data_IF_526211434481
#
_entry.id   IF_526211434481
#
_cell.length_a   1.000
_cell.length_b   1.000
_cell.length_c   1.000
_cell.angle_alpha   90.00
_cell.angle_beta   90.00
_cell.angle_gamma   90.00
#
_symmetry.space_group_name_H-M   'P 1'
#
loop_
_entity.id
_entity.type
_entity.pdbx_description
1 polymer ?
#
# COMPACT_ATOMS: atom_id res chain seq x y z
N UNK A 1 -78.97 -15.18 -15.38
CA UNK A 1 -80.16 -14.00 -15.09
C UNK A 1 -80.05 -13.44 -13.34
N UNK A 2 -80.59 -13.95 -12.14
CA UNK A 2 -80.63 -13.35 -10.93
C UNK A 2 -79.30 -12.98 -10.88
N UNK A 3 -77.80 -13.74 -10.96
CA UNK A 3 -76.63 -13.58 -10.64
C UNK A 3 -75.76 -11.73 -11.75
N UNK A 4 -76.08 -12.22 -12.65
CA UNK A 4 -75.48 -10.91 -13.55
C UNK A 4 -76.19 -10.02 -12.88
N UNK A 5 -77.35 -9.41 -12.82
CA UNK A 5 -78.30 -8.81 -12.73
C UNK A 5 -77.45 -8.03 -10.95
N UNK A 6 -77.31 -8.69 -10.48
CA UNK A 6 -76.74 -8.33 -8.82
C UNK A 6 -74.85 -8.10 -9.01
N UNK A 7 -74.21 -8.90 -9.91
CA UNK A 7 -72.50 -8.09 -10.32
C UNK A 7 -72.55 -7.28 -11.07
N UNK A 8 -73.98 -6.69 -11.86
CA UNK A 8 -74.06 -5.37 -13.11
C UNK A 8 -74.40 -4.27 -11.20
N UNK A 9 -75.53 -4.34 -10.46
CA UNK A 9 -75.86 -3.64 -9.59
C UNK A 9 -74.68 -3.22 -8.28
N UNK A 10 -73.68 -4.22 -8.41
CA UNK A 10 -72.63 -3.92 -7.64
C UNK A 10 -71.39 -3.47 -8.12
N UNK A 11 -71.11 -3.60 -9.46
CA UNK A 11 -70.16 -2.76 -10.22
C UNK A 11 -70.74 -1.50 -10.00
N UNK A 12 -71.70 -0.85 -10.44
CA UNK A 12 -72.71 0.64 -10.93
C UNK A 12 -72.54 0.58 -9.04
N UNK A 13 -72.48 0.09 -7.75
CA UNK A 13 -72.69 0.69 -7.08
C UNK A 13 -70.70 1.26 -6.34
N UNK A 14 -70.17 0.82 -7.38
CA UNK A 14 -68.66 1.10 -7.26
C UNK A 14 -67.63 -0.10 -6.40
N UNK A 15 -68.23 -1.60 -6.50
CA UNK A 15 -67.57 -2.38 -6.15
C UNK A 15 -66.15 -2.32 -6.95
N UNK A 16 -65.18 -2.66 -6.44
CA UNK A 16 -64.05 -2.72 -6.94
C UNK A 16 -63.65 -4.31 -7.60
N UNK A 17 -63.39 -5.02 -8.42
CA UNK A 17 -63.41 -6.14 -9.11
C UNK A 17 -61.61 -6.75 -9.19
N UNK A 18 -61.14 -5.40 -8.85
CA UNK A 18 -59.87 -5.93 -8.52
C UNK A 18 -59.04 -5.94 -7.51
N UNK A 19 -59.79 -5.89 -6.47
CA UNK A 19 -59.78 -6.67 -4.85
C UNK A 19 -59.76 -8.40 -4.61
N UNK A 20 -58.91 -9.07 -3.94
CA UNK A 20 -58.53 -10.70 -3.88
C UNK A 20 -59.84 -10.61 -2.32
N UNK A 21 -59.73 -11.92 -2.26
CA UNK A 21 -60.07 -12.44 -0.92
C UNK A 21 -59.11 -13.05 -0.27
N UNK A 22 -59.16 -12.56 0.99
CA UNK A 22 -58.42 -13.56 2.14
C UNK A 22 -57.60 -14.61 1.88
N UNK A 23 -56.69 -14.67 1.90
CA UNK A 23 -55.56 -15.64 1.82
C UNK A 23 -56.12 -17.49 2.62
N UNK A 24 -56.08 -18.54 1.30
CA UNK A 24 -56.19 -19.62 2.21
C UNK A 24 -55.69 -20.55 1.61
N UNK A 25 -55.56 -22.00 2.55
CA UNK A 25 -54.49 -22.95 2.48
C UNK A 25 -54.43 -23.52 0.91
N UNK A 26 -55.47 -23.37 0.45
CA UNK A 26 -55.85 -23.79 -1.12
C UNK A 26 -54.95 -22.92 -2.30
N UNK A 27 -55.33 -21.15 -1.91
CA UNK A 27 -54.99 -20.34 -2.66
C UNK A 27 -54.15 -19.25 -1.94
N UNK A 28 -52.70 -19.46 -1.83
CA UNK A 28 -51.87 -18.36 -1.22
C UNK A 28 -52.10 -16.78 -1.35
N UNK A 29 -52.26 -16.51 -2.84
CA UNK A 29 -52.70 -15.08 -3.05
C UNK A 29 -54.06 -14.75 -3.46
N UNK A 30 -54.96 -15.69 -2.39
CA UNK A 30 -56.32 -15.37 -2.78
C UNK A 30 -57.04 -15.29 -4.17
N UNK A 31 -58.41 -15.50 -4.09
CA UNK A 31 -59.25 -15.36 -5.19
C UNK A 31 -59.80 -14.17 -5.52
N UNK A 32 -59.61 -13.76 -7.53
CA UNK A 32 -60.52 -12.60 -7.41
C UNK A 32 -62.06 -13.04 -7.82
N UNK A 33 -63.01 -12.12 -7.85
CA UNK A 33 -64.29 -12.42 -8.12
C UNK A 33 -64.62 -12.95 -9.92
N UNK A 34 -63.41 -13.01 -10.48
CA UNK A 34 -63.85 -13.86 -12.14
C UNK A 34 -63.07 -14.92 -11.41
N UNK A 35 -61.57 -15.52 -10.70
CA UNK A 35 -61.71 -16.84 -10.41
C UNK A 35 -62.82 -17.59 -9.69
N UNK A 36 -63.32 -16.74 -8.80
CA UNK A 36 -64.98 -17.84 -8.00
C UNK A 36 -65.77 -17.76 -8.99
N UNK A 37 -65.98 -16.70 -9.80
CA UNK A 37 -66.99 -16.73 -10.97
C UNK A 37 -66.18 -18.27 -12.14
N UNK A 38 -65.33 -18.40 -12.13
CA UNK A 38 -64.68 -19.47 -13.41
C UNK A 38 -65.08 -20.63 -12.59
N UNK A 39 -64.52 -20.83 -11.53
CA UNK A 39 -64.61 -21.78 -10.32
C UNK A 39 -66.20 -22.17 -10.30
N UNK A 40 -66.95 -21.95 -10.54
CA UNK A 40 -68.42 -22.17 -10.18
C UNK A 40 -68.97 -22.24 -11.61
N UNK A 41 -68.02 -22.02 -12.86
CA UNK A 41 -68.21 -22.44 -14.18
C UNK A 41 -69.62 -21.76 -14.97
N UNK A 42 -68.74 -20.08 -14.28
CA UNK A 42 -69.82 -19.29 -15.11
C UNK A 42 -68.78 -18.33 -15.79
N UNK A 43 -67.91 -18.86 -17.32
CA UNK A 43 -67.35 -18.39 -17.96
C UNK A 43 -67.17 -16.60 -18.61
N UNK A 44 -68.26 -16.89 -18.89
CA UNK A 44 -68.95 -15.44 -19.20
C UNK A 44 -68.74 -14.27 -18.34
N UNK A 45 -69.66 -14.53 -17.52
CA UNK A 45 -69.11 -13.71 -16.11
C UNK A 45 -67.65 -13.59 -15.34
N UNK A 46 -66.67 -14.69 -15.51
CA UNK A 46 -65.67 -14.50 -14.81
C UNK A 46 -65.02 -13.62 -15.89
N UNK A 47 -65.08 -13.59 -17.78
CA UNK A 47 -64.08 -13.16 -18.74
C UNK A 47 -64.64 -11.22 -18.67
N UNK A 48 -65.88 -10.91 -18.19
CA UNK A 48 -66.27 -10.23 -18.30
C UNK A 48 -65.52 -8.86 -16.22
N UNK A 49 -65.48 -9.78 -15.36
CA UNK A 49 -65.08 -9.49 -14.21
C UNK A 49 -63.95 -9.38 -14.45
N UNK A 50 -62.87 -10.23 -14.95
CA UNK A 50 -61.53 -9.99 -15.24
C UNK A 50 -61.14 -9.04 -16.26
N UNK A 51 -61.81 -8.39 -17.01
CA UNK A 51 -61.79 -7.44 -18.00
C UNK A 51 -62.17 -5.95 -17.30
N UNK A 52 -62.88 -5.87 -16.21
CA UNK A 52 -63.09 -4.95 -15.41
C UNK A 52 -62.38 -5.22 -14.51
N UNK A 53 -61.64 -6.09 -13.64
CA UNK A 53 -60.74 -6.49 -13.02
C UNK A 53 -58.98 -5.32 -13.48
N UNK A 54 -59.13 -5.80 -14.88
CA UNK A 54 -57.88 -4.96 -15.15
C UNK A 54 -57.95 -3.36 -15.62
N UNK A 55 -59.00 -2.98 -15.68
CA UNK A 55 -59.51 -1.92 -16.00
C UNK A 55 -59.09 -1.06 -14.79
N UNK A 56 -59.92 -1.50 -13.48
CA UNK A 56 -59.58 -1.01 -12.44
C UNK A 56 -58.02 -1.03 -11.80
N UNK A 57 -57.64 -1.82 -12.08
CA UNK A 57 -56.08 -1.74 -11.60
C UNK A 57 -55.29 -0.60 -12.32
N UNK A 58 -55.79 -0.63 -13.95
CA UNK A 58 -55.13 0.74 -14.30
C UNK A 58 -55.45 1.49 -13.73
N UNK A 59 -56.90 1.96 -13.29
CA UNK A 59 -57.08 3.32 -12.66
C UNK A 59 -56.68 3.40 -11.64
N UNK A 60 -56.36 2.15 -10.77
CA UNK A 60 -55.48 2.88 -9.67
C UNK A 60 -54.37 2.57 -9.92
N UNK A 61 -53.39 2.14 -10.65
CA UNK A 61 -52.33 2.40 -10.82
C UNK A 61 -51.99 3.97 -11.17
N UNK A 62 -53.20 3.97 -12.40
CA UNK A 62 -53.01 5.76 -12.43
C UNK A 62 -53.18 6.93 -11.78
N UNK A 63 -53.83 6.78 -10.84
CA UNK A 63 -54.40 7.32 -9.57
C UNK A 63 -52.98 7.50 -9.21
N UNK A 64 -51.83 6.87 -8.74
CA UNK A 64 -50.37 6.27 -8.10
C UNK A 64 -49.96 6.63 -8.90
N UNK A 65 -49.94 7.89 -9.81
CA UNK A 65 -48.79 8.15 -10.40
C UNK A 65 -47.98 6.85 -11.21
N UNK A 66 -47.97 5.61 -11.25
CA UNK A 66 -47.28 4.70 -11.93
C UNK A 66 -47.49 4.45 -12.92
N UNK A 67 -48.71 4.86 -14.27
CA UNK A 67 -48.63 4.64 -15.46
C UNK A 67 -49.49 5.71 -15.87
N UNK A 68 -49.20 6.38 -17.24
CA UNK A 68 -49.53 7.10 -17.70
C UNK A 68 -50.47 6.67 -19.20
N UNK A 69 -50.92 7.45 -19.58
CA UNK A 69 -52.17 7.06 -20.47
C UNK A 69 -53.80 7.03 -20.49
N UNK A 70 -54.29 7.22 -21.03
CA UNK A 70 -55.87 6.45 -21.40
C UNK A 70 -55.93 5.40 -21.92
N UNK A 71 -57.09 4.37 -21.81
CA UNK A 71 -57.75 3.08 -22.65
C UNK A 71 -58.14 3.67 -23.59
N UNK A 72 -57.60 3.89 -24.77
CA UNK A 72 -57.91 3.89 -26.13
C UNK A 72 -59.50 3.25 -26.21
N UNK A 73 -59.34 1.92 -26.48
CA UNK A 73 -60.65 0.58 -26.72
C UNK A 73 -62.20 1.59 -26.12
N UNK A 74 -62.36 1.95 -24.59
CA UNK A 74 -63.43 2.50 -24.08
C UNK A 74 -64.43 3.53 -24.98
N UNK A 75 -63.93 4.05 -26.00
CA UNK A 75 -64.25 4.84 -26.60
C UNK A 75 -65.49 4.88 -28.07
N UNK A 76 -64.28 4.08 -28.91
CA UNK A 76 -64.44 3.85 -30.20
C UNK A 76 -65.37 3.52 -30.58
N UNK A 77 -66.57 2.24 -29.47
CA UNK A 77 -67.31 1.32 -30.74
C UNK A 77 -68.73 1.53 -30.49
N UNK A 78 -69.31 1.89 -29.83
CA UNK A 78 -70.84 2.93 -29.05
C UNK A 78 -71.23 3.19 -30.45
N UNK A 79 -70.85 3.92 -31.27
CA UNK A 79 -71.29 5.01 -31.81
C UNK A 79 -71.83 4.11 -33.31
N UNK A 80 -71.68 3.02 -33.28
CA UNK A 80 -72.32 2.37 -34.58
C UNK A 80 -73.50 1.69 -34.32
N UNK A 81 -74.97 2.60 -34.86
CA UNK A 81 -76.14 2.25 -34.36
C UNK A 81 -76.74 1.55 -35.41
N UNK A 82 -76.11 0.33 -35.77
CA UNK A 82 -77.01 -0.51 -37.25
C UNK A 82 -77.40 -1.83 -36.72
N UNK A 83 -78.34 -2.42 -36.27
CA UNK A 83 -78.66 -3.26 -35.94
C UNK A 83 -78.69 -4.30 -36.64
N UNK A 84 -77.53 -5.38 -36.33
CA UNK A 84 -76.76 -6.38 -37.09
C UNK A 84 -76.96 -7.52 -36.35
N UNK A 85 -77.32 -8.75 -36.88
CA UNK A 85 -77.32 -9.96 -36.29
C UNK A 85 -76.76 -9.94 -34.83
N UNK A 86 -77.45 -10.54 -34.06
CA UNK A 86 -76.94 -10.93 -32.32
C UNK A 86 -75.29 -11.70 -32.58
N UNK A 87 -75.42 -12.38 -33.32
CA UNK A 87 -73.84 -13.35 -33.13
C UNK A 87 -72.60 -12.19 -33.45
N UNK A 88 -73.33 -11.19 -34.82
CA UNK A 88 -71.99 -10.01 -35.36
C UNK A 88 -71.71 -9.04 -34.08
N UNK A 89 -72.80 -9.02 -33.12
CA UNK A 89 -73.13 -7.80 -31.99
C UNK A 89 -72.04 -8.66 -30.97
N UNK A 90 -72.24 -9.81 -30.52
CA UNK A 90 -71.83 -10.57 -29.08
C UNK A 90 -70.34 -10.73 -29.34
N UNK A 91 -69.72 -11.14 -30.87
CA UNK A 91 -68.22 -10.74 -31.14
C UNK A 91 -67.48 -9.82 -31.15
N UNK A 92 -68.23 -8.69 -31.59
CA UNK A 92 -67.69 -6.96 -31.64
C UNK A 92 -67.26 -6.51 -30.07
N UNK A 93 -68.11 -7.37 -29.12
CA UNK A 93 -68.44 -7.07 -27.52
C UNK A 93 -67.37 -7.61 -26.92
N UNK A 94 -67.35 -8.79 -27.53
CA UNK A 94 -66.01 -9.68 -27.35
C UNK A 94 -64.50 -9.29 -27.91
N UNK A 95 -64.57 -8.63 -28.87
CA UNK A 95 -63.17 -8.11 -29.48
C UNK A 95 -62.81 -6.99 -28.84
N UNK A 96 -63.96 -6.16 -28.51
CA UNK A 96 -63.59 -4.50 -27.40
C UNK A 96 -62.97 -4.74 -25.94
N UNK A 97 -63.99 -5.93 -25.53
CA UNK A 97 -63.48 -6.41 -23.88
C UNK A 97 -61.73 -6.93 -24.48
N UNK A 98 -61.56 -7.93 -24.90
CA UNK A 98 -60.16 -7.91 -25.75
C UNK A 98 -58.92 -7.28 -25.76
N UNK A 99 -59.29 -6.13 -26.43
CA UNK A 99 -58.33 -5.19 -26.72
C UNK A 99 -58.31 -4.25 -25.43
N UNK A 100 -59.30 -3.97 -24.91
CA UNK A 100 -59.09 -3.18 -23.53
C UNK A 100 -58.73 -3.82 -22.50
N UNK A 101 -58.65 -5.61 -22.55
CA UNK A 101 -58.33 -5.82 -21.48
C UNK A 101 -56.27 -6.45 -21.82
N UNK A 102 -56.15 -6.62 -22.99
CA UNK A 102 -54.51 -6.43 -23.53
C UNK A 102 -54.00 -5.58 -23.63
N UNK A 103 -54.65 -3.97 -23.49
CA UNK A 103 -54.28 -2.74 -23.39
C UNK A 103 -53.93 -2.63 -21.86
N UNK A 104 -55.14 -2.76 -21.32
CA UNK A 104 -54.42 -2.33 -19.51
C UNK A 104 -53.82 -3.40 -19.08
N UNK A 105 -53.55 -4.73 -19.81
CA UNK A 105 -52.23 -5.71 -19.06
C UNK A 105 -51.14 -5.15 -19.69
N UNK A 106 -50.64 -4.75 -20.82
CA UNK A 106 -49.69 -4.35 -21.25
C UNK A 106 -48.92 -2.69 -20.52
N UNK A 107 -49.81 -2.09 -20.57
CA UNK A 107 -49.56 -1.10 -19.06
C UNK A 107 -49.20 -1.03 -17.84
N UNK A 108 -50.03 -2.04 -16.99
CA UNK A 108 -49.50 -2.35 -16.09
C UNK A 108 -48.26 -3.57 -15.82
N UNK A 109 -47.77 -3.88 -16.75
CA UNK A 109 -46.66 -5.32 -16.84
C UNK A 109 -45.57 -4.37 -17.33
N UNK A 110 -45.85 -3.28 -18.10
CA UNK A 110 -45.10 -2.59 -18.56
C UNK A 110 -44.38 -1.45 -17.09
N UNK A 111 -45.44 -0.97 -16.55
CA UNK A 111 -45.31 -0.31 -15.13
C UNK A 111 -43.96 -1.04 -14.28
N UNK A 112 -44.32 -2.69 -14.35
CA UNK A 112 -44.09 -3.25 -12.92
C UNK A 112 -42.29 -3.57 -13.54
N UNK A 113 -42.07 -3.69 -15.13
CA UNK A 113 -40.71 -3.89 -15.47
C UNK A 113 -40.31 -2.47 -15.35
N UNK A 114 -40.37 -0.98 -15.39
CA UNK A 114 -39.87 -0.05 -15.20
C UNK A 114 -39.46 0.03 -13.43
N UNK A 115 -40.95 -0.39 -13.13
CA UNK A 115 -40.16 -0.03 -11.34
C UNK A 115 -39.02 -1.76 -11.13
N UNK A 116 -39.22 -2.29 -11.41
CA UNK A 116 -38.00 -3.92 -11.28
C UNK A 116 -36.62 -3.01 -11.82
N UNK A 117 -36.78 -2.31 -12.52
CA UNK A 117 -35.57 -1.78 -13.02
C UNK A 117 -35.00 -1.35 -12.83
N UNK A 118 -35.82 0.28 -12.44
CA UNK A 118 -35.69 1.23 -11.20
C UNK A 118 -34.77 0.86 -10.02
N UNK A 119 -35.87 0.13 -8.95
CA UNK A 119 -34.89 -0.80 -7.58
C UNK A 119 -33.69 -1.60 -8.22
N UNK A 120 -33.24 -2.09 -9.39
CA UNK A 120 -31.77 -3.02 -9.54
C UNK A 120 -31.22 -1.22 -9.60
N UNK A 121 -31.23 -0.21 -10.58
CA UNK A 121 -29.98 0.41 -10.34
C UNK A 121 -29.90 1.00 -9.63
N UNK A 122 -31.04 1.45 -8.85
CA UNK A 122 -30.99 2.31 -6.88
C UNK A 122 -29.89 1.38 -6.31
N UNK A 123 -30.27 0.19 -6.69
CA UNK A 123 -28.80 -0.59 -5.42
C UNK A 123 -27.60 -0.71 -6.22
N UNK A 124 -27.56 -0.99 -7.14
CA UNK A 124 -26.06 -0.89 -8.02
C UNK A 124 -25.51 0.40 -7.54
N UNK A 125 -26.46 1.53 -7.99
CA UNK A 125 -25.86 2.99 -7.88
C UNK A 125 -25.36 3.45 -5.84
N UNK A 126 -25.55 2.69 -4.91
CA UNK A 126 -25.30 2.67 -3.43
C UNK A 126 -24.23 1.65 -3.31
N UNK A 127 -24.15 0.89 -3.69
CA UNK A 127 -22.91 -0.05 -4.31
C UNK A 127 -21.86 0.75 -4.42
N UNK A 128 -22.16 1.29 -5.57
CA UNK A 128 -21.09 1.80 -6.54
C UNK A 128 -20.43 3.02 -5.85
N UNK A 129 -21.70 3.64 -4.95
CA UNK A 129 -20.82 4.84 -4.39
C UNK A 129 -20.07 4.14 -2.64
N UNK A 130 -20.48 3.13 -2.29
CA UNK A 130 -20.14 2.66 -1.39
C UNK A 130 -18.76 1.99 -1.78
N UNK A 131 -18.22 1.49 -2.51
CA UNK A 131 -16.84 1.22 -3.53
C UNK A 131 -16.54 2.31 -3.47
N UNK A 132 -16.58 3.42 -4.18
CA UNK A 132 -15.98 4.81 -4.20
C UNK A 132 -15.39 5.33 -2.58
N UNK A 133 -16.27 5.28 -1.64
CA UNK A 133 -16.18 5.70 -0.53
C UNK A 133 -15.00 5.09 0.31
N UNK A 134 -15.08 3.72 0.02
CA UNK A 134 -14.26 3.00 0.60
C UNK A 134 -13.05 3.03 -0.04
N UNK A 135 -12.82 3.27 -1.37
CA UNK A 135 -11.48 3.42 -1.75
C UNK A 135 -10.62 4.82 -1.84
N UNK A 136 -11.85 6.03 -1.18
CA UNK A 136 -10.96 7.11 -1.10
C UNK A 136 -10.29 7.41 0.56
N UNK A 137 -11.05 6.33 1.48
CA UNK A 137 -10.85 5.72 2.64
C UNK A 137 -9.46 5.04 2.65
N UNK A 138 -9.61 4.24 2.18
CA UNK A 138 -8.00 3.33 1.60
C UNK A 138 -7.33 4.11 1.25
N UNK A 139 -7.01 4.98 0.39
CA UNK A 139 -6.12 5.72 -0.33
C UNK A 139 -5.94 6.40 0.41
N UNK A 140 -6.43 7.23 1.46
CA UNK A 140 -6.31 8.26 2.44
C UNK A 140 -5.51 8.07 3.37
N UNK A 141 -5.94 6.59 3.87
CA UNK A 141 -4.79 5.78 4.97
C UNK A 141 -3.99 5.36 4.69
N UNK A 142 -3.50 4.78 3.22
CA UNK A 142 -1.64 4.26 2.93
C UNK A 142 -0.88 5.46 2.46
N UNK A 143 -2.06 7.02 2.23
CA UNK A 143 -0.77 8.18 1.89
C UNK A 143 -0.26 8.69 3.86
N UNK A 144 -1.76 8.45 4.61
CA UNK A 144 -1.17 8.79 5.73
C UNK A 144 0.21 7.92 6.28
N UNK A 145 0.23 6.29 6.31
CA UNK A 145 1.32 5.61 6.49
C UNK A 145 2.34 5.90 6.02
N UNK A 146 2.39 6.20 4.81
CA UNK A 146 3.35 6.84 3.87
C UNK A 146 4.40 7.70 4.80
N UNK A 147 3.11 8.87 4.77
CA UNK A 147 4.22 9.94 5.47
C UNK A 147 4.66 9.92 6.82
N UNK A 148 3.66 9.47 7.40
CA UNK A 148 4.05 8.68 8.94
C UNK A 148 5.35 7.56 8.95
N UNK A 149 5.46 6.98 8.02
CA UNK A 149 6.87 6.19 7.72
C UNK A 149 8.26 7.55 7.66
N UNK A 150 7.83 7.85 6.64
CA UNK A 150 8.39 9.11 6.15
C UNK A 150 8.87 10.01 6.90
N UNK A 151 8.27 10.45 7.70
CA UNK A 151 8.52 11.24 9.22
C UNK A 151 9.50 10.54 10.54
N UNK A 152 8.92 9.58 10.44
CA UNK A 152 10.03 8.57 11.42
C UNK A 152 11.40 7.91 10.58
N UNK A 153 11.47 7.83 9.77
CA UNK A 153 13.04 7.93 8.98
C UNK A 153 13.38 8.72 9.14
N UNK A 154 12.81 10.10 8.75
CA UNK A 154 13.79 11.96 8.36
C UNK A 154 14.21 11.67 10.16
N UNK A 155 13.05 11.33 10.91
CA UNK A 155 13.72 11.84 12.36
C UNK A 155 14.99 10.73 12.75
N UNK A 156 15.29 9.39 12.45
CA UNK A 156 16.47 8.86 12.71
C UNK A 156 17.49 9.53 12.35
N UNK A 157 17.34 9.56 10.99
CA UNK A 157 18.00 10.07 10.25
C UNK A 157 19.02 11.16 10.89
N UNK A 158 18.26 12.20 11.36
CA UNK A 158 18.53 13.39 11.51
C UNK A 158 19.30 13.29 13.08
N UNK A 159 19.03 12.45 13.71
CA UNK A 159 19.57 11.91 15.21
C UNK A 159 20.55 11.31 14.85
N UNK A 160 20.53 10.32 13.88
CA UNK A 160 21.87 9.73 13.43
C UNK A 160 23.09 10.69 13.04
N UNK A 161 22.78 12.00 12.04
CA UNK A 161 23.21 12.35 11.16
C UNK A 161 24.27 13.50 12.31
N UNK A 162 23.14 14.02 13.15
CA UNK A 162 23.65 14.53 14.33
C UNK A 162 24.53 14.02 15.47
N UNK A 163 24.42 13.22 15.57
CA UNK A 163 25.64 12.17 16.42
C UNK A 163 26.84 11.67 15.28
N UNK A 164 26.96 10.92 14.27
CA UNK A 164 27.69 11.43 13.76
C UNK A 164 28.69 12.62 13.70
N UNK A 165 28.31 13.36 13.13
CA UNK A 165 29.00 15.19 13.21
C UNK A 165 29.38 15.38 14.54
N UNK A 166 28.57 15.21 15.83
CA UNK A 166 28.87 14.93 17.15
C UNK A 166 30.71 14.22 17.35
N UNK A 167 30.62 13.21 16.98
CA UNK A 167 31.28 11.96 17.16
C UNK A 167 32.74 12.62 16.43
N UNK A 168 32.34 13.00 15.21
CA UNK A 168 33.78 13.13 14.23
C UNK A 168 34.32 14.77 14.99
N UNK A 169 33.33 15.75 15.39
CA UNK A 169 33.89 16.79 16.10
C UNK A 169 34.59 16.42 17.28
N UNK A 170 34.11 15.76 18.12
CA UNK A 170 34.76 15.33 19.99
C UNK A 170 36.15 15.06 19.57
N UNK A 171 36.18 14.02 18.24
CA UNK A 171 37.41 13.16 17.82
C UNK A 171 38.36 13.99 17.64
N UNK A 172 38.17 15.27 16.33
CA UNK A 172 39.00 16.29 16.20
C UNK A 172 39.46 17.39 17.32
N UNK A 173 38.43 17.22 18.49
CA UNK A 173 38.92 18.33 19.72
C UNK A 173 39.89 17.52 20.41
N UNK A 174 39.65 16.20 21.04
CA UNK A 174 40.66 15.42 21.50
C UNK A 174 41.94 15.37 20.75
N UNK A 175 42.24 14.94 19.77
CA UNK A 175 43.57 15.03 19.37
C UNK A 175 44.17 16.65 18.86
N UNK A 176 43.06 17.50 18.72
CA UNK A 176 44.07 19.23 18.59
C UNK A 176 44.18 19.37 20.02
N UNK A 177 43.64 18.92 21.39
CA UNK A 177 43.84 18.98 22.69
C UNK A 177 45.44 18.98 23.59
N UNK A 178 45.18 17.22 22.35
CA UNK A 178 46.47 16.32 23.01
C UNK A 178 47.54 17.23 22.03
N UNK A 179 47.69 17.66 20.78
CA UNK A 179 48.61 18.39 20.58
C UNK A 179 48.83 19.29 21.38
N UNK A 180 48.62 20.32 21.45
CA UNK A 180 48.31 21.55 22.15
C UNK A 180 48.45 21.23 23.35
N UNK A 181 48.63 20.13 24.47
CA UNK A 181 49.37 19.93 25.52
C UNK A 181 50.53 19.73 25.54
N UNK A 182 50.80 18.38 24.62
CA UNK A 182 52.06 18.20 24.42
C UNK A 182 52.89 18.94 23.56
N UNK A 183 52.60 20.55 23.01
CA UNK A 183 53.52 21.66 22.76
C UNK A 183 53.94 22.39 23.64
N UNK A 184 52.21 22.32 24.49
CA UNK A 184 52.63 23.71 26.31
C UNK A 184 54.05 22.56 27.00
N UNK A 185 53.39 21.18 27.04
CA UNK A 185 54.93 21.01 27.54
C UNK A 185 56.27 20.84 27.20
N UNK A 186 56.34 20.73 25.69
CA UNK A 186 57.60 20.73 25.29
C UNK A 186 58.14 22.03 25.12
N UNK A 187 57.22 23.06 25.21
CA UNK A 187 57.70 24.65 25.21
C UNK A 187 58.40 24.94 27.00
N UNK A 188 57.69 24.51 27.78
CA UNK A 188 58.61 24.03 28.96
C UNK A 188 59.31 23.78 30.03
N UNK A 189 59.39 22.11 28.67
CA UNK A 189 60.88 21.41 29.03
C UNK A 189 61.86 22.21 28.79
N UNK A 190 61.76 22.96 27.34
CA UNK A 190 62.43 23.78 26.49
C UNK A 190 63.46 25.02 27.58
N UNK A 191 62.41 25.41 28.26
CA UNK A 191 62.92 26.21 29.03
C UNK A 191 63.76 25.91 30.22
N UNK A 192 63.56 25.07 30.76
CA UNK A 192 63.85 24.25 31.71
C UNK A 192 65.35 24.20 31.50
N UNK A 193 65.38 23.22 30.45
CA UNK A 193 66.43 22.69 30.06
C UNK A 193 67.62 23.35 30.14
N UNK A 194 67.57 25.38 29.35
CA UNK A 194 68.23 26.16 29.58
C UNK A 194 68.42 26.52 31.05
N UNK A 195 67.93 26.26 32.34
CA UNK A 195 68.34 26.55 33.06
C UNK A 195 68.96 25.44 33.85
N UNK A 196 68.69 24.22 33.39
CA UNK A 196 69.47 22.87 33.57
C UNK A 196 70.84 22.56 33.75
N UNK A 197 71.26 23.30 32.53
CA UNK A 197 72.30 23.44 31.26
C UNK A 197 73.07 24.68 31.89
N UNK A 198 72.95 25.88 32.84
CA UNK A 198 73.29 26.44 33.09
C UNK A 198 73.52 26.23 34.75
N UNK A 199 72.87 25.23 35.31
CA UNK A 199 73.00 24.92 37.02
C UNK A 199 74.38 23.86 36.98
N UNK A 200 74.19 22.87 35.72
CA UNK A 200 75.42 21.95 35.30
C UNK A 200 76.59 22.95 34.88
N UNK A 201 76.63 23.74 34.63
CA UNK A 201 78.27 24.63 34.22
C UNK A 201 78.51 24.68 35.61
N UNK A 202 77.59 25.50 35.91
CA UNK A 202 77.89 25.86 37.99
C UNK A 202 78.87 24.59 38.48
N UNK A 203 77.87 24.15 38.71
CA UNK A 203 78.04 22.93 39.32
C UNK A 203 79.76 21.86 39.07
N UNK A 204 79.84 22.05 37.57
CA UNK A 204 81.15 21.20 37.26
C UNK A 204 82.22 22.30 37.41
N UNK A 205 81.53 23.83 37.05
CA UNK A 205 82.90 24.58 38.11
C UNK A 205 83.32 24.45 39.66
N UNK A 206 82.22 24.47 40.29
CA UNK A 206 82.54 24.33 41.47
C UNK A 206 83.36 23.35 41.92
N UNK A 207 82.93 22.29 41.62
CA UNK A 207 83.55 20.97 41.72
C UNK A 207 85.19 20.75 41.58
N UNK A 208 85.25 21.65 39.98
CA UNK A 208 86.52 21.70 39.46
C UNK A 208 88.16 22.53 40.52
N UNK A 209 86.84 23.48 41.13
CA UNK A 209 87.71 24.54 42.05
C UNK A 209 88.04 23.94 43.06
N UNK A 210 86.70 23.02 43.76
CA UNK A 210 86.71 22.01 45.48
C UNK A 210 87.70 20.71 44.91
N UNK A 211 87.72 20.17 43.76
CA UNK A 211 88.99 19.19 43.75
C UNK A 211 89.84 19.22 42.85
N UNK A 212 90.38 21.20 43.22
CA UNK A 212 92.12 21.23 42.46
C UNK A 212 92.19 20.91 40.97
N UNK A 213 91.36 21.10 40.20
CA UNK A 213 91.57 20.86 38.75
C UNK A 213 91.20 18.67 38.25
N UNK A 214 90.98 18.43 39.36
CA UNK A 214 90.76 16.67 39.03
C UNK A 214 88.70 16.62 38.80
N UNK A 215 88.57 16.61 37.51
CA UNK A 215 87.36 16.60 36.91
C UNK A 215 86.45 15.52 37.01
N UNK A 216 85.20 15.04 37.04
CA UNK A 216 84.67 13.84 36.99
C UNK A 216 84.79 12.35 35.67
N UNK A 217 86.14 13.35 34.99
CA UNK A 217 86.13 12.62 33.89
C UNK A 217 87.68 11.36 34.80
N UNK A 218 86.92 10.55 35.94
CA UNK A 218 87.68 9.95 36.83
C UNK A 218 86.91 9.01 37.58
N UNK A 219 85.43 8.84 37.03
CA UNK A 219 85.10 7.54 37.24
C UNK A 219 85.51 6.34 36.30
N UNK A 220 86.61 5.39 37.40
CA UNK A 220 87.19 4.43 36.56
C UNK A 220 85.88 3.32 36.52
N UNK A 221 85.52 2.98 35.72
CA UNK A 221 84.66 1.81 35.22
C UNK A 221 85.81 0.66 35.32
N UNK A 222 86.09 0.07 36.62
CA UNK A 222 86.84 -1.02 36.46
C UNK A 222 86.06 -2.09 35.56
N UNK A 223 87.08 -2.32 34.88
CA UNK A 223 86.93 -3.79 33.56
C UNK A 223 86.46 -3.41 32.72
N UNK A 224 87.13 -3.29 31.30
CA UNK A 224 86.60 -3.53 29.79
C UNK A 224 86.07 -5.45 30.10
N UNK A 225 84.47 -5.12 30.34
CA UNK A 225 83.57 -5.88 29.84
C UNK A 225 82.53 -5.54 29.01
N UNK A 226 82.96 -5.39 27.43
CA UNK A 226 82.03 -4.91 26.57
C UNK A 226 80.68 -3.81 26.69
N UNK A 227 80.56 -2.86 26.30
CA UNK A 227 79.10 -2.07 26.18
C UNK A 227 77.65 -2.97 25.61
N UNK A 228 77.08 -2.99 26.02
CA UNK A 228 75.88 -3.57 25.31
C UNK A 228 75.25 -2.23 24.49
N UNK A 229 76.32 -2.36 23.25
CA UNK A 229 76.00 -1.16 22.77
C UNK A 229 75.94 -1.89 20.85
N UNK A 230 75.93 -3.80 20.97
CA UNK A 230 75.43 -4.12 20.07
C UNK A 230 73.89 -4.28 20.21
N UNK A 231 73.06 -4.05 20.96
CA UNK A 231 71.65 -4.45 20.65
C UNK A 231 70.73 -3.80 20.04
N UNK A 232 71.32 -2.38 20.08
CA UNK A 232 70.27 -1.38 19.15
C UNK A 232 70.76 -1.65 17.82
N UNK A 233 72.05 -1.58 17.37
CA UNK A 233 72.42 -1.75 16.18
C UNK A 233 72.31 -3.34 15.68
N UNK A 234 72.01 -4.63 16.54
CA UNK A 234 71.75 -5.72 15.64
C UNK A 234 70.33 -5.42 15.80
N UNK A 235 69.64 -5.07 16.15
CA UNK A 235 67.82 -4.73 16.00
C UNK A 235 67.84 -3.99 14.73
N UNK A 236 68.19 -3.11 14.40
CA UNK A 236 68.17 -2.63 13.10
C UNK A 236 68.74 -3.62 12.08
N UNK A 237 70.22 -3.75 12.20
CA UNK A 237 70.70 -5.24 11.08
C UNK A 237 69.85 -6.49 10.71
N UNK A 238 69.36 -6.95 12.21
CA UNK A 238 68.45 -8.10 12.14
C UNK A 238 67.15 -7.77 11.40
N UNK A 239 66.27 -6.63 11.77
CA UNK A 239 65.45 -5.96 11.23
C UNK A 239 65.61 -5.95 9.67
N UNK A 240 66.43 -5.57 9.04
CA UNK A 240 66.74 -5.53 7.54
C UNK A 240 67.14 -6.94 7.21
N UNK A 241 68.19 -7.82 7.89
CA UNK A 241 68.05 -8.99 7.29
C UNK A 241 66.74 -9.44 7.21
N UNK A 242 66.08 -9.15 8.05
CA UNK A 242 64.44 -10.02 7.82
C UNK A 242 63.89 -9.44 6.93
N UNK A 243 63.87 -7.97 6.27
CA UNK A 243 63.35 -7.83 5.21
C UNK A 243 63.88 -8.03 3.91
N UNK A 244 65.21 -8.14 3.80
CA UNK A 244 65.64 -8.89 2.58
C UNK A 244 65.61 -10.49 2.40
N UNK A 245 65.44 -11.28 3.37
CA UNK A 245 65.08 -12.56 3.18
C UNK A 245 63.80 -12.90 3.15
N UNK A 246 62.48 -11.76 3.34
CA UNK A 246 61.70 -11.99 3.24
C UNK A 246 61.11 -11.56 1.54
N UNK A 247 61.88 -10.49 0.80
CA UNK A 247 62.63 -10.22 -0.30
C UNK A 247 62.66 -11.62 -1.18
N UNK A 248 64.04 -11.98 -0.31
CA UNK A 248 64.12 -13.46 -1.36
C UNK A 248 63.36 -14.50 -1.48
N UNK A 249 62.81 -14.94 -0.13
CA UNK A 249 62.03 -16.11 -0.39
C UNK A 249 60.63 -15.49 -1.45
N UNK A 250 60.34 -14.25 -1.63
CA UNK A 250 58.90 -14.07 -2.71
C UNK A 250 59.51 -14.32 -3.84
N UNK A 251 60.68 -13.94 -4.26
CA UNK A 251 61.41 -13.88 -5.30
C UNK A 251 61.33 -15.65 -5.56
N UNK A 252 62.16 -16.48 -4.61
CA UNK A 252 61.78 -17.84 -5.24
C UNK A 252 60.99 -18.26 -5.31
N UNK A 253 59.72 -18.19 -4.74
CA UNK A 253 57.99 -18.26 -4.88
C UNK A 253 57.87 -18.21 -6.08
N UNK A 254 57.90 -16.72 -6.44
CA UNK A 254 57.91 -16.28 -7.88
C UNK A 254 58.33 -17.30 -8.92
N UNK A 255 59.35 -17.62 -9.10
CA UNK A 255 60.14 -18.65 -9.74
C UNK A 255 59.67 -19.94 -9.73
N UNK A 256 59.57 -20.41 -8.61
CA UNK A 256 59.18 -21.41 -8.48
C UNK A 256 57.79 -21.50 -9.12
N UNK A 257 56.43 -20.59 -9.00
CA UNK A 257 55.46 -20.41 -9.82
C UNK A 257 55.79 -20.41 -11.29
N UNK A 258 56.69 -19.80 -11.65
CA UNK A 258 56.96 -19.74 -13.27
C UNK A 258 57.69 -21.15 -13.68
N UNK A 259 58.12 -22.74 -13.21
CA UNK A 259 58.78 -23.43 -13.21
C UNK A 259 57.86 -24.59 -13.07
N UNK A 260 56.34 -24.38 -12.86
CA UNK A 260 55.28 -25.31 -12.64
C UNK A 260 53.74 -24.87 -13.19
N UNK A 261 53.38 -25.73 -14.22
CA UNK A 261 52.10 -25.30 -15.08
C UNK A 261 51.15 -25.17 -13.85
N UNK A 262 51.01 -25.67 -13.22
CA UNK A 262 49.73 -26.01 -12.20
C UNK A 262 49.66 -24.83 -11.44
N UNK A 263 50.84 -23.95 -10.87
CA UNK A 263 51.56 -22.99 -10.17
C UNK A 263 50.65 -21.42 -11.05
N UNK A 264 51.17 -21.76 -12.38
CA UNK A 264 51.10 -20.92 -13.29
C UNK A 264 49.37 -20.40 -13.54
N UNK A 265 48.75 -21.63 -13.53
CA UNK A 265 47.16 -21.62 -13.61
C UNK A 265 45.95 -20.85 -12.51
N UNK A 266 46.65 -21.69 -10.93
CA UNK A 266 46.73 -21.26 -10.06
C UNK A 266 46.40 -19.52 -9.43
N UNK A 267 48.40 -19.23 -10.34
CA UNK A 267 48.38 -17.95 -9.84
C UNK A 267 47.32 -16.99 -11.33
N UNK A 268 46.92 -17.15 -12.20
CA UNK A 268 46.23 -16.65 -13.12
C UNK A 268 44.28 -16.70 -13.06
N UNK A 269 43.69 -17.95 -12.06
CA UNK A 269 42.69 -17.71 -11.40
C UNK A 269 42.37 -16.51 -10.22
N UNK A 270 43.67 -16.58 -9.58
CA UNK A 270 43.98 -15.38 -8.44
C UNK A 270 43.88 -14.34 -8.78
N UNK A 271 44.44 -13.77 -9.81
CA UNK A 271 44.97 -12.26 -10.61
C UNK A 271 43.58 -11.81 -11.13
N UNK A 272 42.37 -12.40 -11.54
CA UNK A 272 41.15 -12.48 -12.58
C UNK A 272 40.69 -12.04 -10.86
N UNK A 273 40.31 -12.92 -9.93
CA UNK A 273 39.49 -12.36 -8.87
C UNK A 273 40.02 -11.35 -7.99
N UNK A 274 41.41 -11.24 -8.04
CA UNK A 274 42.03 -9.80 -7.24
C UNK A 274 41.17 -8.56 -8.43
N UNK A 275 41.53 -8.66 -9.36
CA UNK A 275 40.75 -7.18 -10.57
C UNK A 275 39.36 -7.33 -10.55
N UNK A 276 39.01 -8.39 -10.19
CA UNK A 276 37.67 -8.32 -10.06
C UNK A 276 37.12 -7.74 -8.62
N UNK A 277 37.62 -8.30 -7.34
CA UNK A 277 37.05 -7.59 -6.13
C UNK A 277 38.00 -6.11 -6.17
N UNK A 278 38.86 -5.49 -6.77
CA UNK A 278 39.46 -4.12 -6.66
C UNK A 278 38.53 -3.39 -7.27
N UNK A 279 38.19 -3.76 -8.71
CA UNK A 279 37.18 -2.59 -9.39
C UNK A 279 35.51 -2.70 -8.62
N UNK A 280 35.11 -3.80 -7.35
CA UNK A 280 34.03 -3.92 -6.61
C UNK A 280 34.39 -2.79 -5.30
N UNK A 281 35.88 -3.18 -5.24
CA UNK A 281 36.00 -2.03 -3.94
C UNK A 281 36.17 -0.32 -4.42
N UNK A 282 36.22 -0.52 -5.97
CA UNK A 282 36.75 1.00 -6.28
C UNK A 282 35.49 1.70 -6.54
N UNK A 283 34.24 1.30 -7.30
CA UNK A 283 32.47 0.93 -7.17
C UNK A 283 32.25 1.34 -6.34
N UNK A 284 32.86 0.72 -4.67
CA UNK A 284 32.07 1.01 -3.43
C UNK A 284 32.64 2.69 -2.98
N UNK A 285 33.83 3.27 -3.60
CA UNK A 285 34.03 4.35 -3.39
C UNK A 285 33.78 5.60 -3.99
N UNK A 286 33.04 5.17 -5.51
CA UNK A 286 32.81 6.31 -6.12
C UNK A 286 31.47 6.22 -5.76
N UNK A 287 30.52 5.68 -4.81
CA UNK A 287 29.41 5.86 -4.40
C UNK A 287 28.67 6.71 -3.25
#
# INVERSE_FOLDING_TARGET
YGREKMVAALLSSGARPNLVTDPRKDNLGGCTAADLAQQNGFDGLAAYLAEKCLVAQFIDMKIAGNVSGDLEACKGEMSSRGSLPDDEQNLKYALAAYRTAAEAAARIQGAFREKALKSQFANREEEAKGIIAAMKIQHAFRKYDTRRKMEAAYRIQCRFQTWKMRRQFLNMRHQAIRIQSAFRGLQARRQYKKILWSVGVLEKAIIRWRLKRKGFRGLQVAGEEDPPGEAEEDFYKTSQRQAEERLERSVVRVQAMFRSKKAQEDYRRMKLTHEEAQLEYDYEQDL
#
